data_IF_497231532740
#
_entry.id   IF_497231532740
#
_cell.length_a   1.000
_cell.length_b   1.000
_cell.length_c   1.000
_cell.angle_alpha   90.00
_cell.angle_beta   90.00
_cell.angle_gamma   90.00
#
_symmetry.space_group_name_H-M   'P 1'
#
loop_
_entity.id
_entity.type
_entity.pdbx_description
1 polymer ?
#
# COMPACT_ATOMS: atom_id res chain seq x y z
N UNK A 1 38.38 31.73 4.92
CA UNK A 1 37.15 31.34 4.29
C UNK A 1 36.43 29.87 5.36
N UNK A 2 36.05 30.18 6.48
CA UNK A 2 36.21 29.03 7.52
C UNK A 2 34.87 29.23 8.69
N UNK A 3 33.91 29.71 8.44
CA UNK A 3 33.06 30.75 9.65
C UNK A 3 31.12 30.32 8.93
N UNK A 4 31.13 29.39 8.08
CA UNK A 4 30.03 29.05 7.29
C UNK A 4 30.26 27.80 7.95
N UNK A 5 31.04 26.62 8.11
CA UNK A 5 30.55 25.42 8.31
C UNK A 5 30.72 25.45 9.82
N UNK A 6 30.34 26.02 10.58
CA UNK A 6 30.48 25.83 11.91
C UNK A 6 28.83 26.40 12.53
N UNK A 7 27.88 26.53 11.44
CA UNK A 7 26.68 27.10 11.75
C UNK A 7 25.72 26.01 11.85
N UNK A 8 25.71 24.61 11.56
CA UNK A 8 24.55 23.74 11.05
C UNK A 8 24.68 22.45 12.19
N UNK A 9 25.62 22.47 12.69
CA UNK A 9 25.61 21.69 14.12
C UNK A 9 24.25 22.17 14.93
N UNK A 10 23.23 21.62 15.28
CA UNK A 10 22.46 21.60 16.24
C UNK A 10 21.07 22.30 16.12
N UNK A 11 20.77 22.30 15.21
CA UNK A 11 19.14 22.45 15.46
C UNK A 11 18.05 21.11 15.20
N UNK A 12 18.20 20.26 17.03
CA UNK A 12 16.93 19.67 16.87
C UNK A 12 15.65 19.81 17.20
N UNK A 13 15.75 21.13 16.63
CA UNK A 13 13.85 21.65 16.67
C UNK A 13 13.31 21.10 15.67
N UNK A 14 11.99 20.42 16.05
CA UNK A 14 11.21 20.07 14.72
C UNK A 14 10.63 21.33 13.75
N UNK A 15 11.36 21.21 12.49
CA UNK A 15 11.55 21.88 11.45
C UNK A 15 9.43 21.29 11.09
N UNK A 16 9.16 22.27 10.50
CA UNK A 16 7.65 22.49 9.94
C UNK A 16 8.26 21.18 8.66
N UNK A 17 6.74 20.35 8.49
CA UNK A 17 7.25 19.30 7.16
C UNK A 17 7.33 20.00 6.31
N UNK A 18 8.61 19.50 5.36
CA UNK A 18 9.17 20.33 4.47
C UNK A 18 8.26 19.85 3.32
N UNK A 19 7.28 20.76 2.50
CA UNK A 19 6.75 20.12 0.71
C UNK A 19 7.73 18.91 0.35
N UNK A 20 7.59 18.02 -0.27
CA UNK A 20 7.73 17.30 -1.37
C UNK A 20 9.31 17.27 -2.04
N UNK A 21 9.16 18.59 -2.29
CA UNK A 21 10.11 19.11 -3.66
C UNK A 21 11.35 20.11 -2.89
N UNK A 22 10.90 20.26 -1.30
CA UNK A 22 11.54 20.77 -0.88
C UNK A 22 12.59 20.17 0.50
N UNK A 23 12.02 18.69 0.73
CA UNK A 23 12.33 17.62 0.79
C UNK A 23 13.56 16.99 -0.16
N UNK A 24 13.31 16.47 -1.40
CA UNK A 24 14.17 16.42 -2.27
C UNK A 24 15.26 17.50 -2.56
N UNK A 25 14.77 18.49 -2.58
CA UNK A 25 16.25 19.87 -2.72
C UNK A 25 17.31 19.46 -1.72
N UNK A 26 16.72 19.49 -0.54
CA UNK A 26 17.30 19.15 0.81
C UNK A 26 18.45 17.96 0.44
N UNK A 27 17.86 16.96 0.15
CA UNK A 27 18.54 15.47 -0.06
C UNK A 27 19.67 15.88 -0.70
N UNK A 28 19.45 16.49 -2.05
CA UNK A 28 20.87 16.89 -2.91
C UNK A 28 21.34 17.69 -2.39
N UNK A 29 21.57 18.40 -1.29
CA UNK A 29 22.21 19.37 -0.65
C UNK A 29 22.73 18.50 0.35
N UNK A 30 22.82 16.53 0.49
CA UNK A 30 23.53 15.67 1.57
C UNK A 30 22.75 16.18 2.83
N UNK A 31 21.83 16.96 3.39
CA UNK A 31 21.17 17.62 4.82
C UNK A 31 21.16 16.10 5.16
N UNK A 32 21.92 15.58 6.10
CA UNK A 32 21.22 14.69 6.83
C UNK A 32 20.21 14.31 7.85
N UNK A 33 19.54 15.80 7.93
CA UNK A 33 17.99 16.10 8.93
C UNK A 33 16.99 15.86 7.59
N UNK A 34 17.51 15.93 6.27
CA UNK A 34 16.14 15.63 5.05
C UNK A 34 16.24 14.18 5.44
N UNK A 35 17.52 13.45 5.56
CA UNK A 35 17.83 12.26 4.86
C UNK A 35 16.82 11.25 5.90
N UNK A 36 17.02 11.95 7.79
CA UNK A 36 16.18 11.47 8.27
C UNK A 36 14.59 11.85 8.52
N UNK A 37 14.35 12.55 7.99
CA UNK A 37 12.88 12.86 7.99
C UNK A 37 12.08 12.41 6.67
N UNK A 38 12.92 11.84 5.68
CA UNK A 38 12.56 11.06 4.59
C UNK A 38 11.99 9.51 4.95
N UNK A 39 13.06 9.51 5.60
CA UNK A 39 12.98 7.69 6.27
C UNK A 39 11.72 7.73 7.28
N UNK A 40 11.85 8.92 8.36
CA UNK A 40 10.77 8.98 9.40
C UNK A 40 9.18 8.92 8.67
N UNK A 41 9.30 10.03 7.16
CA UNK A 41 8.31 10.26 6.61
C UNK A 41 7.42 9.10 6.21
N UNK A 42 7.84 8.73 5.36
CA UNK A 42 7.12 7.63 4.25
C UNK A 42 7.76 6.03 4.65
N UNK A 43 8.57 5.31 5.35
CA UNK A 43 8.70 4.21 6.18
C UNK A 43 7.29 3.25 6.62
N UNK A 44 6.81 4.01 7.54
CA UNK A 44 5.17 3.67 8.13
C UNK A 44 4.20 3.16 6.62
N UNK A 45 4.46 4.37 5.60
CA UNK A 45 3.12 4.10 4.35
C UNK A 45 3.99 3.08 3.55
N UNK A 46 5.08 2.68 3.42
CA UNK A 46 5.70 2.05 3.01
C UNK A 46 5.30 0.21 3.25
N UNK A 47 5.82 0.32 4.53
CA UNK A 47 5.09 -0.71 5.30
C UNK A 47 3.84 -1.45 4.80
N UNK A 48 3.01 -0.75 5.28
CA UNK A 48 1.91 -0.76 4.87
C UNK A 48 1.43 -1.59 3.29
N UNK A 49 2.28 -0.48 2.69
CA UNK A 49 2.36 -1.09 1.21
C UNK A 49 2.63 -2.71 1.05
N UNK A 50 3.85 -3.03 1.44
CA UNK A 50 4.61 -3.97 1.73
C UNK A 50 3.64 -5.20 2.22
N UNK A 51 3.04 -4.84 3.72
CA UNK A 51 2.05 -5.75 3.76
C UNK A 51 1.07 -6.01 3.22
N UNK A 52 0.80 -5.31 1.72
CA UNK A 52 -0.66 -5.42 0.79
C UNK A 52 -0.12 -6.11 -0.20
N UNK A 53 1.41 -5.73 -0.56
CA UNK A 53 1.58 -6.72 -1.52
C UNK A 53 2.38 -8.21 -1.00
N UNK A 54 1.70 -8.62 0.07
CA UNK A 54 1.82 -10.02 0.58
C UNK A 54 3.58 -10.54 0.30
N UNK A 55 4.55 -9.39 0.92
CA UNK A 55 5.68 -9.41 1.20
C UNK A 55 5.54 -10.19 2.67
N UNK A 56 6.61 -10.98 2.49
CA UNK A 56 7.24 -12.43 3.83
C UNK A 56 7.46 -11.23 5.10
N UNK A 57 6.61 -11.32 5.73
CA UNK A 57 7.10 -10.47 7.29
C UNK A 57 8.38 -10.13 7.82
N UNK A 58 9.05 -11.53 7.78
CA UNK A 58 10.59 -11.66 8.32
C UNK A 58 11.37 -10.15 7.04
N UNK A 59 10.52 -9.94 5.99
CA UNK A 59 11.59 -9.25 4.65
C UNK A 59 10.99 -7.94 4.72
N UNK A 60 10.27 -7.78 4.79
CA UNK A 60 9.47 -6.34 4.76
C UNK A 60 10.37 -5.41 5.59
N UNK A 61 10.73 -4.96 6.26
CA UNK A 61 11.45 -4.08 7.25
C UNK A 61 12.90 -3.47 6.37
N UNK A 62 13.64 -4.94 6.03
CA UNK A 62 14.51 -5.05 4.89
C UNK A 62 14.52 -4.62 4.22
N UNK A 63 13.27 -4.91 2.80
CA UNK A 63 12.55 -4.78 1.66
C UNK A 63 12.57 -3.14 1.67
N UNK A 64 11.70 -2.32 2.68
CA UNK A 64 11.16 -0.97 2.83
C UNK A 64 12.32 -0.04 3.18
N UNK A 65 13.28 -0.23 3.95
CA UNK A 65 14.85 -0.02 3.97
C UNK A 65 15.55 0.11 3.10
N UNK A 66 15.95 -1.24 2.20
CA UNK A 66 16.74 -0.60 1.06
C UNK A 66 16.06 0.15 0.03
N UNK A 67 14.32 -0.16 -0.22
CA UNK A 67 13.71 0.90 -1.41
C UNK A 67 14.04 2.05 -1.04
N UNK A 68 13.70 2.62 0.46
CA UNK A 68 13.88 3.84 1.40
C UNK A 68 15.82 4.50 0.72
N UNK A 69 16.55 3.90 0.73
CA UNK A 69 18.16 3.97 0.88
C UNK A 69 18.14 4.35 -0.73
N UNK A 70 17.78 3.09 -1.80
CA UNK A 70 18.50 3.29 -3.21
C UNK A 70 17.30 4.40 -3.60
N UNK A 71 16.46 4.85 -3.28
CA UNK A 71 15.53 6.29 -4.18
C UNK A 71 16.50 7.12 -3.31
N UNK A 72 16.62 7.10 -1.83
CA UNK A 72 17.17 8.59 -1.56
C UNK A 72 18.51 9.04 -2.28
N UNK A 73 19.00 7.57 -2.09
CA UNK A 73 20.56 7.74 -3.21
C UNK A 73 20.12 8.22 -4.93
N UNK A 74 19.78 7.33 -5.57
CA UNK A 74 19.01 8.31 -6.67
C UNK A 74 18.51 9.38 -6.92
N UNK A 75 17.44 9.82 -5.50
CA UNK A 75 17.28 11.32 -5.73
C UNK A 75 18.93 11.98 -5.30
N UNK A 76 19.31 11.68 -4.93
CA UNK A 76 20.27 12.79 -4.06
C UNK A 76 21.33 12.65 -5.50
N UNK A 77 21.63 11.92 -5.90
CA UNK A 77 22.51 12.10 -7.48
C UNK A 77 22.05 12.35 -8.56
N UNK A 78 20.42 11.85 -8.78
CA UNK A 78 19.93 12.77 -10.21
C UNK A 78 19.65 13.89 -10.31
N UNK A 79 19.91 14.46 -11.58
CA UNK A 79 20.01 15.99 -11.89
C UNK A 79 18.04 15.94 -12.17
N UNK A 80 17.41 14.70 -12.37
CA UNK A 80 16.17 14.82 -13.11
C UNK A 80 15.12 16.04 -12.20
N UNK A 81 14.00 16.44 -12.66
CA UNK A 81 12.81 17.06 -11.86
C UNK A 81 12.47 16.21 -10.69
N UNK A 82 12.20 17.00 -9.60
CA UNK A 82 11.50 16.03 -8.22
C UNK A 82 10.11 15.67 -9.15
N UNK A 83 9.43 14.28 -8.85
CA UNK A 83 9.16 13.56 -8.93
C UNK A 83 7.77 14.52 -8.16
N UNK A 84 6.23 14.47 -9.13
CA UNK A 84 5.62 14.92 -8.73
C UNK A 84 4.56 14.88 -7.46
N UNK A 85 4.79 13.58 -7.00
CA UNK A 85 4.43 13.16 -5.60
C UNK A 85 5.65 12.04 -5.09
N UNK A 86 6.00 12.37 -4.09
CA UNK A 86 6.97 11.52 -3.67
C UNK A 86 6.80 10.36 -2.85
N UNK A 87 5.54 10.04 -2.62
CA UNK A 87 4.75 9.01 -2.04
C UNK A 87 4.29 8.12 -3.06
N UNK A 88 3.68 8.65 -4.21
CA UNK A 88 3.64 7.45 -5.59
C UNK A 88 4.71 6.78 -6.11
N UNK A 89 5.63 7.62 -6.03
CA UNK A 89 6.97 7.82 -6.89
C UNK A 89 7.61 5.99 -5.84
N UNK A 90 7.63 6.26 -4.61
CA UNK A 90 8.12 5.49 -3.70
C UNK A 90 7.21 4.12 -3.57
N UNK A 91 5.70 4.28 -3.83
CA UNK A 91 4.95 3.41 -3.39
C UNK A 91 5.22 2.43 -5.28
N UNK A 92 5.47 2.96 -6.09
CA UNK A 92 6.05 2.48 -7.48
C UNK A 92 7.32 1.74 -7.40
N UNK A 93 8.33 2.50 -6.85
CA UNK A 93 9.20 1.87 -6.90
C UNK A 93 9.55 0.36 -6.09
N UNK A 94 8.57 0.44 -5.04
CA UNK A 94 8.88 -0.89 -3.76
C UNK A 94 7.96 -1.83 -4.56
N UNK A 95 6.90 -1.33 -5.70
CA UNK A 95 5.99 -2.11 -6.03
C UNK A 95 7.31 -3.03 -7.19
N UNK A 96 7.48 -2.09 -7.75
CA UNK A 96 8.67 -2.76 -8.89
C UNK A 96 9.76 -3.90 -8.76
N UNK A 97 10.48 -3.42 -7.17
CA UNK A 97 11.23 -4.20 -6.52
C UNK A 97 10.41 -5.54 -6.21
N UNK A 98 9.45 -5.92 -5.70
CA UNK A 98 8.42 -6.77 -5.17
C UNK A 98 8.80 -7.89 -6.52
N UNK A 99 7.96 -7.39 -7.58
CA UNK A 99 7.79 -7.61 -8.66
C UNK A 99 9.02 -8.26 -9.31
N UNK A 100 10.07 -7.55 -9.56
CA UNK A 100 11.45 -8.53 -9.71
C UNK A 100 11.64 -9.30 -9.06
N UNK A 101 12.07 -9.18 -7.40
CA UNK A 101 12.60 -10.52 -6.35
C UNK A 101 11.37 -11.74 -7.13
N UNK A 102 9.94 -11.28 -7.18
CA UNK A 102 9.14 -12.36 -7.51
C UNK A 102 9.30 -13.47 -8.76
N UNK A 103 10.05 -12.62 -10.08
CA UNK A 103 10.55 -12.59 -11.18
C UNK A 103 11.87 -12.98 -11.50
N UNK A 104 12.81 -12.77 -10.57
CA UNK A 104 13.80 -13.51 -10.14
C UNK A 104 13.53 -14.73 -9.44
N UNK A 105 13.13 -14.95 -8.50
CA UNK A 105 12.76 -16.32 -7.88
C UNK A 105 12.48 -17.16 -8.64
N UNK A 106 10.91 -17.05 -9.72
CA UNK A 106 10.56 -17.81 -10.74
C UNK A 106 11.68 -18.41 -12.04
N UNK A 107 13.10 -17.50 -12.17
CA UNK A 107 13.53 -17.60 -12.97
C UNK A 107 14.74 -18.27 -12.28
N UNK A 108 14.63 -18.53 -10.69
CA UNK A 108 15.92 -19.62 -10.37
C UNK A 108 15.08 -20.90 -10.48
N UNK A 109 13.77 -20.99 -9.38
CA UNK A 109 13.29 -22.12 -9.20
C UNK A 109 12.97 -22.85 -11.17
N UNK A 110 12.68 -22.12 -11.69
CA UNK A 110 13.03 -22.98 -13.25
C UNK A 110 14.38 -23.26 -13.75
N UNK A 111 15.41 -22.90 -13.68
CA UNK A 111 16.79 -23.12 -13.90
C UNK A 111 17.13 -24.33 -12.86
N UNK A 112 16.60 -24.65 -11.60
CA UNK A 112 17.02 -25.87 -10.58
C UNK A 112 15.56 -26.82 -10.94
N UNK A 113 14.56 -26.82 -11.65
CA UNK A 113 13.90 -27.94 -11.85
C UNK A 113 14.47 -28.14 -13.56
N UNK A 114 15.29 -27.62 -14.17
CA UNK A 114 15.87 -28.45 -15.43
C UNK A 114 17.21 -28.79 -14.80
N UNK A 115 17.41 -28.75 -13.72
CA UNK A 115 19.18 -29.63 -13.74
C UNK A 115 19.12 -30.80 -12.99
N UNK A 116 18.11 -31.06 -12.36
CA UNK A 116 18.15 -32.15 -11.30
C UNK A 116 17.72 -33.69 -11.67
N UNK A 117 19.06 -34.77 -12.06
CA UNK A 117 19.17 -35.59 -11.87
C UNK A 117 19.06 -36.49 -10.48
N UNK A 118 18.14 -37.04 -9.82
CA UNK A 118 17.87 -37.60 -8.58
C UNK A 118 18.64 -37.34 -7.21
N UNK A 119 17.61 -36.38 -6.79
CA UNK A 119 18.06 -36.36 -5.17
C UNK A 119 18.32 -37.11 -4.01
N UNK A 120 19.40 -37.28 -3.73
CA UNK A 120 19.81 -38.13 -2.35
C UNK A 120 19.08 -37.16 -0.91
N UNK A 121 18.98 -38.20 -0.14
CA UNK A 121 17.97 -37.36 1.05
C UNK A 121 18.33 -36.66 2.03
N UNK A 122 19.83 -36.73 1.94
CA UNK A 122 20.62 -35.83 2.83
C UNK A 122 21.19 -34.56 2.41
N UNK A 123 20.88 -34.26 1.24
CA UNK A 123 21.68 -33.10 0.45
C UNK A 123 20.42 -31.51 0.80
N UNK A 124 18.88 -32.03 0.86
CA UNK A 124 18.08 -30.97 0.77
C UNK A 124 18.32 -30.37 2.22
N UNK A 125 18.61 -30.92 3.37
CA UNK A 125 18.94 -30.27 4.66
C UNK A 125 19.45 -29.09 4.89
N UNK A 126 20.91 -29.32 4.35
CA UNK A 126 21.80 -28.71 4.00
C UNK A 126 21.72 -27.14 3.03
N UNK A 127 21.28 -27.31 2.43
CA UNK A 127 20.53 -25.83 1.39
C UNK A 127 19.16 -25.35 1.89
N UNK A 128 18.46 -25.21 2.85
CA UNK A 128 17.63 -24.91 3.22
C UNK A 128 18.22 -23.98 4.37
N UNK A 129 18.40 -23.02 3.79
CA UNK A 129 18.68 -21.73 4.77
C UNK A 129 17.24 -21.53 6.26
N UNK A 130 17.87 -21.51 7.22
CA UNK A 130 17.22 -21.40 8.17
C UNK A 130 15.74 -20.49 8.11
N UNK A 131 15.70 -19.33 7.40
CA UNK A 131 14.06 -18.92 6.56
C UNK A 131 13.49 -20.11 6.40
N UNK A 132 13.59 -21.47 5.18
CA UNK A 132 12.97 -22.00 4.59
C UNK A 132 12.29 -23.08 5.97
N UNK A 133 12.97 -23.17 7.09
CA UNK A 133 12.70 -23.95 8.44
C UNK A 133 11.62 -23.02 9.08
N UNK A 134 11.86 -21.55 8.78
CA UNK A 134 10.66 -20.71 9.53
C UNK A 134 9.31 -20.79 8.61
N UNK A 135 9.54 -20.57 7.42
CA UNK A 135 8.27 -20.20 6.39
C UNK A 135 7.44 -21.51 6.52
N UNK A 136 7.54 -22.52 7.17
CA UNK A 136 6.82 -23.79 7.29
C UNK A 136 5.96 -23.69 9.30
N UNK A 137 6.17 -22.90 9.77
CA UNK A 137 5.68 -22.58 11.15
C UNK A 137 4.92 -21.26 11.10
N UNK A 138 5.03 -20.38 10.39
CA UNK A 138 4.34 -19.25 10.55
C UNK A 138 2.83 -18.63 10.50
N UNK A 139 1.96 -19.37 11.50
CA UNK A 139 0.52 -18.84 11.73
C UNK A 139 0.22 -16.95 11.62
N UNK A 140 -0.35 -16.47 10.62
CA UNK A 140 -0.59 -15.66 10.26
C UNK A 140 -1.13 -14.86 11.13
N UNK A 141 -0.79 -13.65 11.89
CA UNK A 141 -1.70 -12.74 13.08
C UNK A 141 -2.01 -11.93 12.20
N UNK A 142 -3.20 -12.40 11.83
CA UNK A 142 -4.68 -11.60 11.41
C UNK A 142 -4.95 -10.03 12.28
N UNK A 143 -5.07 -9.04 11.74
CA UNK A 143 -5.19 -7.94 12.51
C UNK A 143 -7.00 -8.18 12.67
N UNK A 144 -7.26 -8.33 13.88
CA UNK A 144 -8.61 -9.27 14.08
C UNK A 144 -9.35 -7.65 13.96
N UNK A 145 -9.90 -7.53 11.92
CA UNK A 145 -11.11 -6.51 12.40
C UNK A 145 -12.33 -7.52 12.68
N UNK A 146 -13.47 -6.92 13.27
CA UNK A 146 -14.78 -7.20 13.87
C UNK A 146 -14.74 -8.62 12.35
N UNK A 147 -15.83 -9.46 13.13
CA UNK A 147 -16.42 -10.32 12.03
C UNK A 147 -16.89 -9.75 10.71
N UNK A 148 -18.04 -9.01 10.80
CA UNK A 148 -18.77 -7.48 10.95
C UNK A 148 -17.98 -7.39 9.27
N UNK A 149 -16.61 -6.61 9.72
CA UNK A 149 -15.77 -5.96 8.61
C UNK A 149 -15.29 -7.36 7.83
N UNK A 150 -14.51 -8.30 8.25
CA UNK A 150 -14.33 -9.57 7.55
C UNK A 150 -15.06 -9.61 6.55
N UNK A 151 -16.32 -10.06 6.35
CA UNK A 151 -17.82 -10.22 6.00
C UNK A 151 -17.42 -9.15 4.59
N UNK A 152 -17.66 -7.99 4.92
CA UNK A 152 -17.60 -6.97 4.12
C UNK A 152 -16.50 -6.82 3.29
N UNK A 153 -15.51 -7.03 4.07
CA UNK A 153 -14.38 -6.87 3.20
C UNK A 153 -13.97 -8.56 1.91
N UNK A 154 -14.68 -9.25 2.43
CA UNK A 154 -14.85 -10.57 1.40
C UNK A 154 -15.75 -10.15 0.44
N UNK A 155 -17.36 -9.22 0.67
CA UNK A 155 -17.78 -8.95 -0.02
C UNK A 155 -17.70 -8.12 -1.43
N UNK A 156 -16.88 -7.02 -0.79
CA UNK A 156 -15.98 -6.20 -1.33
C UNK A 156 -14.88 -6.84 -2.04
N UNK A 157 -14.18 -8.08 -2.09
CA UNK A 157 -13.49 -8.67 -2.83
C UNK A 157 -13.91 -9.61 -3.75
N UNK A 158 -15.03 -10.28 -3.91
CA UNK A 158 -15.53 -10.96 -4.47
C UNK A 158 -15.88 -11.42 -5.74
N UNK A 159 -16.01 -9.67 -6.30
CA UNK A 159 -16.72 -9.43 -7.70
C UNK A 159 -15.39 -8.79 -8.45
N UNK A 160 -14.10 -8.73 -7.47
CA UNK A 160 -12.68 -8.25 -8.60
C UNK A 160 -11.99 -9.23 -9.17
N UNK A 161 -11.91 -8.42 -10.32
CA UNK A 161 -10.90 -9.22 -11.09
C UNK A 161 -9.39 -8.80 -10.28
N UNK A 162 -8.57 -9.69 -11.18
CA UNK A 162 -7.10 -9.68 -10.57
C UNK A 162 -6.49 -8.00 -10.98
N UNK A 163 -6.97 -7.63 -11.52
CA UNK A 163 -6.62 -6.13 -12.70
C UNK A 163 -7.66 -5.50 -11.79
N UNK A 164 -8.63 -5.63 -11.21
CA UNK A 164 -9.69 -4.50 -10.62
C UNK A 164 -8.73 -4.49 -9.21
N UNK A 165 -8.07 -5.95 -8.60
CA UNK A 165 -7.47 -5.35 -7.05
C UNK A 165 -6.07 -4.96 -7.48
N UNK A 166 -5.25 -4.69 -8.38
CA UNK A 166 -4.02 -4.17 -8.88
C UNK A 166 -4.68 -2.79 -8.70
N UNK A 167 -5.61 -2.30 -9.57
CA UNK A 167 -6.25 -0.98 -9.44
C UNK A 167 -6.84 -0.34 -8.08
N UNK A 168 -7.34 -1.00 -7.20
CA UNK A 168 -7.71 -0.80 -6.08
C UNK A 168 -6.63 -0.04 -4.98
N UNK A 169 -5.17 -1.15 -5.51
CA UNK A 169 -4.12 -1.03 -4.93
C UNK A 169 -3.39 0.49 -4.84
N UNK A 170 -3.67 0.92 -6.47
CA UNK A 170 -3.22 1.97 -6.45
C UNK A 170 -4.08 2.71 -6.32
N UNK A 171 -4.92 2.98 -6.20
CA UNK A 171 -6.13 4.06 -5.70
C UNK A 171 -5.73 4.23 -4.25
N UNK A 172 -5.69 2.99 -3.25
CA UNK A 172 -5.29 3.53 -1.92
C UNK A 172 -4.06 3.98 -1.31
N UNK A 173 -3.04 3.77 -2.59
CA UNK A 173 -2.08 4.88 -2.22
C UNK A 173 -1.57 6.13 -3.57
N UNK A 174 -3.37 6.50 -3.35
CA UNK A 174 -3.44 7.99 -4.03
C UNK A 174 -2.62 7.65 -5.59
N UNK A 175 -2.38 7.12 -6.18
CA UNK A 175 -1.62 6.85 -7.16
C UNK A 175 -2.77 7.85 -8.66
N UNK A 176 -1.67 8.97 -9.23
CA UNK A 176 -2.18 9.84 -10.28
C UNK A 176 -2.99 8.54 -11.23
N UNK A 177 -4.43 9.44 -11.61
CA UNK A 177 -4.88 8.34 -12.55
C UNK A 177 -3.86 8.74 -14.25
N UNK A 178 -3.29 9.59 -14.24
CA UNK A 178 -2.74 9.45 -15.71
C UNK A 178 -1.63 8.54 -15.63
N UNK A 179 -1.18 8.24 -14.72
CA UNK A 179 0.34 7.20 -14.20
C UNK A 179 -0.15 6.29 -14.34
N UNK A 180 -1.30 5.73 -13.65
CA UNK A 180 -2.30 4.39 -13.78
C UNK A 180 -2.34 3.84 -15.40
N UNK A 181 -2.42 5.33 -16.16
CA UNK A 181 -3.17 5.16 -17.61
C UNK A 181 -1.26 4.81 -18.08
N UNK A 182 -0.84 5.24 -18.18
CA UNK A 182 0.70 4.74 -18.48
C UNK A 182 0.82 3.67 -18.19
N UNK A 183 0.78 2.97 -16.92
CA UNK A 183 0.91 1.48 -16.80
C UNK A 183 0.42 0.62 -17.47
N UNK A 184 -1.08 0.79 -17.64
CA UNK A 184 -2.08 0.18 -17.88
C UNK A 184 -1.66 0.17 -19.59
N UNK A 185 -1.13 1.15 -20.16
CA UNK A 185 -0.93 1.31 -21.63
C UNK A 185 -2.87 1.70 -22.30
N UNK A 186 -3.03 2.33 -21.48
CA UNK A 186 -4.41 2.89 -22.22
C UNK A 186 -4.44 4.88 -21.65
N UNK A 187 -5.29 5.08 -22.53
CA UNK A 187 -5.47 6.77 -22.42
C UNK A 187 -5.77 7.43 -20.99
N UNK A 188 -5.59 8.30 -20.83
CA UNK A 188 -5.94 8.78 -19.10
C UNK A 188 -7.64 8.65 -19.03
N UNK A 189 -8.14 8.81 -20.03
CA UNK A 189 -9.64 9.35 -19.68
C UNK A 189 -9.76 7.97 -20.22
N UNK A 190 -9.26 6.94 -20.88
CA UNK A 190 -9.92 5.56 -19.99
C UNK A 190 -10.20 4.88 -18.58
N UNK A 191 -8.57 5.18 -17.66
CA UNK A 191 -8.39 4.88 -16.72
C UNK A 191 -8.98 5.35 -15.92
N UNK A 192 -9.46 6.62 -15.92
CA UNK A 192 -10.55 7.75 -15.33
C UNK A 192 -12.19 6.58 -15.10
N UNK A 193 -12.34 6.14 -16.71
CA UNK A 193 -13.58 5.99 -16.75
C UNK A 193 -13.46 4.12 -16.18
N UNK A 194 -12.27 3.53 -16.13
CA UNK A 194 -12.00 2.26 -15.42
C UNK A 194 -12.07 2.15 -13.69
N UNK A 195 -12.08 3.51 -13.31
CA UNK A 195 -11.55 3.34 -11.94
C UNK A 195 -12.77 4.03 -11.44
N UNK A 196 -13.88 4.92 -11.90
CA UNK A 196 -15.07 5.32 -12.02
C UNK A 196 -15.86 4.15 -11.44
N UNK A 197 -15.89 3.21 -12.80
CA UNK A 197 -16.86 1.88 -12.82
C UNK A 197 -15.90 0.74 -11.78
N UNK A 198 -15.17 0.66 -11.15
CA UNK A 198 -15.16 -0.06 -9.96
C UNK A 198 -15.19 0.76 -8.89
N UNK A 199 -15.33 1.74 -8.52
CA UNK A 199 -15.51 2.32 -7.24
C UNK A 199 -17.11 2.00 -7.32
N UNK A 200 -17.82 2.73 -8.65
CA UNK A 200 -19.33 2.27 -8.69
C UNK A 200 -19.52 0.70 -8.24
N UNK A 201 -18.72 -0.25 -8.72
CA UNK A 201 -18.90 -1.57 -8.33
C UNK A 201 -19.02 -2.19 -6.91
N UNK A 202 -18.12 -1.57 -6.36
CA UNK A 202 -17.37 -1.39 -4.42
C UNK A 202 -18.42 -1.08 -3.76
N UNK A 203 -18.89 0.61 -4.54
CA UNK A 203 -20.29 1.40 -3.78
C UNK A 203 -21.30 0.03 -3.66
N UNK A 204 -21.64 -0.32 -4.65
CA UNK A 204 -23.05 -1.43 -5.13
C UNK A 204 -22.76 -2.49 -4.26
N UNK A 205 -21.29 -3.49 -4.12
CA UNK A 205 -20.87 -4.29 -3.16
C UNK A 205 -21.16 -4.02 -1.97
N UNK A 206 -20.69 -2.60 -1.29
CA UNK A 206 -21.06 -2.30 -0.23
C UNK A 206 -22.42 -2.08 0.41
N UNK A 207 -22.99 -1.56 -0.45
CA UNK A 207 -24.59 -1.18 0.18
C UNK A 207 -25.82 -2.76 -0.20
N UNK A 208 -25.36 -3.55 -0.96
CA UNK A 208 -25.91 -4.50 -1.03
C UNK A 208 -25.62 -5.26 0.32
N UNK A 209 -24.19 -5.50 0.77
CA UNK A 209 -23.97 -6.04 2.13
C UNK A 209 -24.93 -5.66 3.24
N UNK A 210 -24.84 -4.37 3.12
CA UNK A 210 -25.26 -3.41 4.49
C UNK A 210 -26.91 -3.50 4.44
N UNK A 211 -27.25 -3.89 3.20
CA UNK A 211 -28.84 -3.91 3.41
C UNK A 211 -29.19 -5.81 3.79
N UNK A 212 -28.69 -6.64 3.93
CA UNK A 212 -28.96 -7.63 3.88
C UNK A 212 -28.13 -7.58 5.15
N UNK A 213 -27.41 -7.03 6.03
CA UNK A 213 -26.90 -6.89 7.51
C UNK A 213 -28.15 -6.83 8.34
N UNK A 214 -27.96 -7.07 9.76
CA UNK A 214 -29.31 -7.17 10.68
C UNK A 214 -28.44 -6.95 11.91
N UNK A 215 -29.37 -6.31 12.83
CA UNK A 215 -28.64 -5.58 13.94
C UNK A 215 -27.91 -4.96 14.71
N UNK A 216 -26.88 -5.18 15.21
CA UNK A 216 -25.36 -4.91 15.69
C UNK A 216 -24.68 -4.85 14.51
N UNK A 217 -24.40 -5.31 13.54
CA UNK A 217 -23.94 -5.85 12.50
C UNK A 217 -24.60 -4.67 11.78
N UNK A 218 -25.02 -4.75 11.51
CA UNK A 218 -25.70 -3.39 10.38
C UNK A 218 -25.78 -1.76 11.16
N UNK A 219 -25.57 -1.65 12.15
CA UNK A 219 -25.22 -0.40 12.79
C UNK A 219 -23.61 -0.37 12.87
N UNK A 220 -22.64 -1.41 13.21
CA UNK A 220 -20.60 -1.80 13.20
C UNK A 220 -20.77 -1.08 11.69
N UNK A 221 -21.28 -1.78 10.57
CA UNK A 221 -20.91 -1.10 9.17
C UNK A 221 -21.14 0.29 9.07
N UNK A 222 -22.22 0.45 8.90
CA UNK A 222 -23.05 2.15 8.90
C UNK A 222 -22.12 3.57 9.18
N UNK A 223 -21.41 2.76 10.87
CA UNK A 223 -20.38 3.41 11.35
C UNK A 223 -19.46 3.14 10.78
N UNK A 224 -19.03 2.13 10.06
CA UNK A 224 -17.71 2.22 9.69
C UNK A 224 -17.57 2.99 8.14
N UNK A 225 -18.75 2.91 7.55
CA UNK A 225 -18.54 3.40 5.95
C UNK A 225 -19.08 4.80 6.46
N UNK A 226 -19.94 5.02 7.18
CA UNK A 226 -20.24 6.60 7.61
C UNK A 226 -18.88 7.17 7.58
N UNK A 227 -17.80 6.93 8.84
CA UNK A 227 -15.97 7.18 8.62
C UNK A 227 -15.45 7.37 7.50
N UNK A 228 -15.81 6.64 6.72
CA UNK A 228 -15.12 6.22 5.56
C UNK A 228 -15.48 7.54 4.44
N UNK A 229 -16.88 7.80 4.63
CA UNK A 229 -17.49 9.01 3.64
C UNK A 229 -17.67 10.42 3.72
N UNK A 230 -16.71 10.50 5.17
CA UNK A 230 -16.29 11.79 6.12
C UNK A 230 -15.02 11.94 5.23
N UNK A 231 -14.08 11.07 4.52
CA UNK A 231 -13.47 11.70 3.03
C UNK A 231 -14.31 12.11 2.00
N UNK A 232 -13.63 13.57 2.09
CA UNK A 232 -14.60 13.86 0.44
C UNK A 232 -14.59 13.31 -0.43
N UNK A 233 -16.45 13.02 -0.55
CA UNK A 233 -16.78 12.03 -1.93
C UNK A 233 -18.03 11.01 -2.34
N UNK A 234 -18.48 10.73 -1.08
CA UNK A 234 -19.67 9.47 -1.54
C UNK A 234 -20.78 9.75 -0.16
N UNK A 235 -20.77 11.01 0.79
CA UNK A 235 -21.58 10.91 1.86
C UNK A 235 -23.22 10.96 1.78
N UNK A 236 -23.55 11.52 0.26
CA UNK A 236 -25.18 11.13 -0.06
C UNK A 236 -26.04 9.80 0.25
N UNK A 237 -25.29 9.09 -0.85
CA UNK A 237 -25.68 7.63 -0.86
C UNK A 237 -26.25 6.93 0.45
N UNK A 238 -25.25 7.50 1.64
CA UNK A 238 -25.07 6.33 2.71
C UNK A 238 -26.06 7.47 3.53
N UNK A 239 -26.13 8.70 3.60
CA UNK A 239 -27.02 9.50 4.40
C UNK A 239 -28.00 9.06 3.98
N UNK A 240 -28.95 8.61 3.03
CA UNK A 240 -30.11 8.19 2.25
C UNK A 240 -30.56 7.05 2.83
N UNK A 241 -29.34 6.04 2.79
CA UNK A 241 -29.56 4.52 3.79
C UNK A 241 -29.79 4.99 5.61
N UNK A 242 -29.26 5.56 5.91
CA UNK A 242 -29.54 5.87 7.42
C UNK A 242 -30.87 6.66 7.58
N UNK A 243 -31.55 7.02 6.89
CA UNK A 243 -32.61 8.02 6.84
C UNK A 243 -33.69 6.78 6.78
N UNK A 244 -33.53 6.00 6.00
CA UNK A 244 -34.78 5.15 5.95
C UNK A 244 -35.17 4.26 6.94
N UNK A 245 -34.22 3.80 8.04
CA UNK A 245 -34.70 3.22 9.37
C UNK A 245 -35.85 4.38 9.84
N UNK A 246 -36.95 3.86 10.12
CA UNK A 246 -38.12 4.40 10.39
C UNK A 246 -38.34 4.26 11.70
N UNK A 247 -38.59 5.36 12.69
CA UNK A 247 -38.91 4.56 13.96
C UNK A 247 -40.47 4.08 14.24
N UNK A 248 -40.03 2.55 14.42
CA UNK A 248 -41.29 2.10 14.79
C UNK A 248 -41.54 2.19 16.43
N UNK A 249 -42.95 2.60 16.46
CA UNK A 249 -43.96 3.09 17.76
C UNK A 249 -43.46 4.09 18.39
N UNK A 250 -44.32 4.82 18.21
CA UNK A 250 -45.19 5.74 19.46
C UNK A 250 -46.82 5.83 19.09
N UNK A 251 -48.19 5.36 19.36
CA UNK A 251 -48.63 5.66 19.79
C UNK A 251 -50.28 4.50 19.77
N UNK A 252 -50.15 4.14 21.40
CA UNK A 252 -51.58 3.62 22.42
C UNK A 252 -52.10 4.98 21.90
#
# INVERSE_FOLDING_TARGET
MDQQRARWRTVSGRRPSMGDAALVAALRCEDEGALREFFVRFRPSLLLAARRFRVDPGDRDALVDDCLADVAVHLMVSAAPPPRSLPAYLARSLRNRVLNERRARTRAERRLGEGLAEPTDGALAACCSEHAVRSSTGSPEASSLSPALQRLAGALEAPLTEEDRVLVVWMSHLVPHAEIAAWLGITPKAAAKRIERLRERLQRAALVHVEAARGDERDELLIFLGRAALAPGPAARFAAARGAVVPEEANA
#
